data_IF_159432697658
#
_entry.id   IF_159432697658
#
_cell.length_a   1.000
_cell.length_b   1.000
_cell.length_c   1.000
_cell.angle_alpha   90.00
_cell.angle_beta   90.00
_cell.angle_gamma   90.00
#
_symmetry.space_group_name_H-M   'P 1'
#
loop_
_entity.id
_entity.type
_entity.pdbx_description
1 polymer ?
#
# COMPACT_ATOMS: atom_id res chain seq x y z
N UNK A 1 -7.03 -9.92 -45.98
CA UNK A 1 -6.44 -8.72 -45.81
C UNK A 1 -6.87 -8.58 -44.04
N UNK A 2 -5.65 -8.69 -42.93
CA UNK A 2 -5.74 -8.99 -42.34
C UNK A 2 -6.14 -7.91 -41.10
N UNK A 3 -6.95 -7.37 -40.24
CA UNK A 3 -7.77 -6.35 -39.84
C UNK A 3 -7.31 -6.48 -38.51
N UNK A 4 -5.96 -5.33 -38.21
CA UNK A 4 -5.28 -5.19 -36.64
C UNK A 4 -6.04 -4.86 -35.63
N UNK A 5 -6.92 -6.03 -34.76
CA UNK A 5 -7.21 -5.98 -33.83
C UNK A 5 -5.94 -5.10 -32.82
N UNK A 6 -5.94 -3.76 -32.37
CA UNK A 6 -5.27 -3.21 -31.81
C UNK A 6 -5.64 -3.15 -30.26
N UNK A 7 -4.88 -3.55 -29.24
CA UNK A 7 -5.02 -4.24 -27.84
C UNK A 7 -5.18 -2.57 -27.24
N UNK A 8 -6.48 -1.94 -27.42
CA UNK A 8 -7.03 -1.12 -26.33
C UNK A 8 -6.58 -0.84 -24.93
N UNK A 9 -5.63 -0.35 -24.34
CA UNK A 9 -5.34 -0.51 -22.71
C UNK A 9 -6.82 -0.28 -22.11
N UNK A 10 -6.84 -0.98 -20.91
CA UNK A 10 -8.07 -1.07 -20.84
C UNK A 10 -8.38 0.13 -19.48
N UNK A 11 -9.22 1.12 -20.56
CA UNK A 11 -9.58 2.42 -19.41
C UNK A 11 -10.34 2.36 -18.58
N UNK A 12 -9.82 2.54 -17.38
CA UNK A 12 -10.60 2.53 -16.25
C UNK A 12 -11.90 2.63 -16.59
N UNK A 13 -12.75 1.23 -16.25
CA UNK A 13 -14.05 1.45 -16.19
C UNK A 13 -14.44 1.77 -14.42
N UNK A 14 -14.67 3.26 -14.28
CA UNK A 14 -15.06 3.50 -13.31
C UNK A 14 -16.27 2.77 -12.74
N UNK A 15 -15.71 1.51 -11.86
CA UNK A 15 -16.34 0.63 -10.55
C UNK A 15 -16.46 1.91 -9.55
N UNK A 16 -17.44 1.80 -9.41
CA UNK A 16 -18.53 2.65 -8.62
C UNK A 16 -18.49 2.10 -6.81
N UNK A 17 -16.74 1.11 -6.59
CA UNK A 17 -16.95 0.75 -5.66
C UNK A 17 -15.59 0.75 -5.07
N UNK A 18 -14.58 2.02 -5.53
CA UNK A 18 -13.41 2.33 -4.41
C UNK A 18 -13.73 3.60 -3.61
N UNK A 19 -14.15 3.37 -2.72
CA UNK A 19 -14.24 3.96 -1.15
C UNK A 19 -13.37 4.70 -1.22
N UNK A 20 -12.72 6.11 -1.39
CA UNK A 20 -11.35 6.52 -0.88
C UNK A 20 -10.82 6.90 0.15
N UNK A 21 -11.36 5.28 1.59
CA UNK A 21 -10.74 5.22 2.64
C UNK A 21 -10.02 4.11 2.84
N UNK A 22 -8.64 4.80 3.31
CA UNK A 22 -7.84 4.07 3.71
C UNK A 22 -7.26 4.48 4.96
N UNK A 23 -6.24 3.72 5.46
CA UNK A 23 -5.80 3.56 6.93
C UNK A 23 -5.43 5.13 7.21
N UNK A 24 -6.54 5.93 8.02
CA UNK A 24 -6.19 6.84 8.84
C UNK A 24 -4.67 7.56 9.71
N UNK A 25 -4.75 8.58 9.06
CA UNK A 25 -2.68 9.13 9.80
C UNK A 25 -3.17 8.74 11.40
N UNK A 26 -4.23 9.40 11.98
CA UNK A 26 -4.68 9.31 13.36
C UNK A 26 -4.67 8.17 13.81
N UNK A 27 -4.94 7.25 12.89
CA UNK A 27 -5.21 5.76 13.72
C UNK A 27 -4.10 5.36 14.76
N UNK A 28 -4.40 4.36 15.80
CA UNK A 28 -3.54 3.56 16.47
C UNK A 28 -2.69 2.58 15.90
N UNK A 29 -1.91 2.85 14.63
CA UNK A 29 -1.13 1.73 13.94
C UNK A 29 0.21 2.73 14.14
N UNK A 30 1.34 1.82 13.47
CA UNK A 30 2.63 1.80 13.70
C UNK A 30 2.92 2.87 12.32
N UNK A 31 3.71 3.64 12.80
CA UNK A 31 3.80 4.66 11.44
C UNK A 31 4.40 3.99 10.00
N UNK A 32 5.15 3.13 10.07
CA UNK A 32 5.83 2.17 9.04
C UNK A 32 4.32 1.48 8.33
N UNK A 33 3.64 1.42 9.12
CA UNK A 33 2.08 0.87 8.50
C UNK A 33 1.26 1.87 7.63
N UNK A 34 1.17 3.36 8.49
CA UNK A 34 0.45 4.12 7.93
C UNK A 34 1.18 4.91 6.53
N UNK A 35 2.78 4.59 6.73
CA UNK A 35 3.33 5.20 5.47
C UNK A 35 3.25 4.30 4.22
N UNK A 36 3.58 3.07 4.52
CA UNK A 36 3.55 1.63 3.84
C UNK A 36 2.10 2.06 3.16
N UNK A 37 1.24 2.47 2.80
CA UNK A 37 -0.44 2.90 2.34
C UNK A 37 0.02 3.79 2.04
N UNK A 38 0.94 5.23 2.37
CA UNK A 38 0.66 6.15 1.17
C UNK A 38 2.26 5.98 0.44
N UNK A 39 3.39 5.20 0.70
CA UNK A 39 3.91 4.99 -0.65
C UNK A 39 3.18 3.68 -1.48
N UNK A 40 2.52 2.62 -1.14
CA UNK A 40 1.82 1.54 -1.91
C UNK A 40 1.13 2.76 -3.15
N UNK A 41 0.43 3.58 -2.89
CA UNK A 41 -0.86 4.06 -3.56
C UNK A 41 0.05 4.89 -4.57
N UNK A 42 1.20 5.77 -4.01
CA UNK A 42 1.81 6.34 -4.65
C UNK A 42 2.81 5.30 -6.03
N UNK A 43 3.51 4.58 -5.37
CA UNK A 43 3.77 3.68 -6.24
C UNK A 43 3.06 2.95 -7.60
N UNK A 44 1.83 2.68 -6.89
CA UNK A 44 0.78 2.35 -8.17
C UNK A 44 0.19 3.28 -9.23
N UNK A 45 0.41 4.44 -8.69
CA UNK A 45 0.09 5.70 -9.45
C UNK A 45 1.11 5.77 -10.41
N UNK A 46 2.62 5.64 -10.25
CA UNK A 46 3.41 6.18 -10.88
C UNK A 46 3.13 5.06 -12.09
N UNK A 47 3.45 3.68 -11.59
CA UNK A 47 3.31 2.91 -12.17
C UNK A 47 2.08 2.68 -12.98
N UNK A 48 1.39 2.74 -12.94
CA UNK A 48 -0.06 2.05 -13.59
C UNK A 48 -0.72 3.64 -14.25
N UNK A 49 -0.46 4.86 -13.81
CA UNK A 49 -1.03 5.83 -14.76
C UNK A 49 -0.56 6.03 -16.33
N UNK A 50 -1.19 6.86 -17.12
CA UNK A 50 -0.80 6.93 -18.51
C UNK A 50 -0.38 8.28 -18.07
N UNK A 51 0.86 8.76 -18.92
CA UNK A 51 1.74 10.11 -19.55
C UNK A 51 0.67 11.08 -19.44
N UNK A 52 -0.95 10.62 -19.89
CA UNK A 52 -1.90 12.38 -20.18
C UNK A 52 -2.54 11.94 -19.29
N UNK A 53 -3.03 11.39 -18.04
CA UNK A 53 -4.21 10.91 -17.01
C UNK A 53 -3.41 11.16 -15.43
N UNK A 54 -1.76 11.43 -15.31
CA UNK A 54 -1.04 10.93 -14.60
C UNK A 54 -1.10 12.56 -13.42
N UNK A 55 -1.18 13.38 -14.49
CA UNK A 55 -1.73 14.59 -13.78
C UNK A 55 -2.82 15.01 -12.53
N UNK A 56 -3.70 14.48 -13.69
CA UNK A 56 -4.78 14.06 -12.80
C UNK A 56 -5.52 12.99 -11.69
N UNK A 57 -4.64 11.97 -11.90
CA UNK A 57 -4.73 11.14 -10.87
C UNK A 57 -3.64 11.15 -9.64
N UNK A 58 -2.48 12.18 -9.62
CA UNK A 58 -1.82 12.92 -8.87
C UNK A 58 -3.02 13.52 -8.08
N UNK A 59 -3.54 14.27 -8.75
CA UNK A 59 -4.42 15.66 -7.81
C UNK A 59 -5.38 14.57 -7.22
N UNK A 60 -6.30 13.56 -7.59
CA UNK A 60 -7.48 12.75 -6.93
C UNK A 60 -6.48 11.98 -5.63
N UNK A 61 -5.30 11.30 -5.77
CA UNK A 61 -4.63 10.85 -5.00
C UNK A 61 -4.13 11.55 -3.73
N UNK A 62 -3.89 13.27 -3.78
CA UNK A 62 -3.35 14.32 -2.81
C UNK A 62 -4.83 14.51 -2.02
N UNK A 63 -6.09 14.73 -2.96
CA UNK A 63 -6.99 14.81 -2.37
C UNK A 63 -7.56 14.17 -0.99
N UNK A 64 -7.49 12.18 -1.92
CA UNK A 64 -8.01 11.48 -0.92
C UNK A 64 -7.08 11.08 0.13
N UNK A 65 -5.57 11.17 0.20
CA UNK A 65 -4.61 11.27 0.91
C UNK A 65 -4.83 11.87 2.38
N UNK A 66 -5.45 13.74 1.83
CA UNK A 66 -5.48 14.52 2.77
C UNK A 66 -7.21 13.93 3.16
N UNK A 67 -8.14 13.66 2.66
CA UNK A 67 -9.37 13.23 3.54
C UNK A 67 -9.23 11.93 4.61
N UNK A 68 -7.82 11.41 4.19
CA UNK A 68 -7.43 10.17 5.44
C UNK A 68 -6.81 11.10 6.36
N UNK A 69 -6.32 11.95 6.87
CA UNK A 69 -5.91 12.67 7.86
C UNK A 69 -4.55 12.95 7.39
N UNK A 70 -4.07 12.47 6.05
CA UNK A 70 -2.41 12.56 5.50
C UNK A 70 -1.89 14.08 5.28
N UNK A 71 -0.81 14.70 6.53
CA UNK A 71 -0.70 16.28 5.83
C UNK A 71 0.31 16.33 4.34
N UNK A 72 -0.36 17.45 3.61
CA UNK A 72 0.43 17.55 2.38
C UNK A 72 2.05 17.35 2.44
N UNK A 73 2.75 17.84 3.28
CA UNK A 73 4.18 17.51 3.76
C UNK A 73 4.56 16.13 3.74
N UNK A 74 3.78 15.07 4.24
CA UNK A 74 3.87 13.64 4.51
C UNK A 74 3.90 13.36 2.75
N UNK A 75 2.47 13.67 2.02
CA UNK A 75 2.00 13.35 0.83
C UNK A 75 3.03 13.45 -0.09
N UNK A 76 3.81 14.94 -0.12
CA UNK A 76 4.52 15.51 -1.19
C UNK A 76 6.20 14.63 -0.69
N UNK A 77 6.74 14.66 0.70
CA UNK A 77 7.89 14.13 0.87
C UNK A 77 7.66 12.78 0.05
N UNK A 78 6.65 11.78 -0.01
CA UNK A 78 6.59 9.90 -0.07
C UNK A 78 6.95 10.36 -1.92
N UNK A 79 5.97 11.55 -2.85
CA UNK A 79 6.09 11.65 -3.83
C UNK A 79 7.41 11.83 -4.37
N UNK A 80 8.10 12.49 -3.69
CA UNK A 80 9.69 13.08 -4.18
C UNK A 80 10.46 11.47 -3.69
N UNK A 81 10.09 11.22 -2.74
CA UNK A 81 10.96 9.74 -2.30
C UNK A 81 10.98 8.76 -3.39
N UNK A 82 9.55 8.69 -3.70
CA UNK A 82 9.44 7.42 -5.09
C UNK A 82 9.69 7.79 -6.36
N UNK A 83 9.84 9.32 -6.77
CA UNK A 83 10.40 9.86 -8.03
C UNK A 83 11.71 9.32 -7.80
N UNK A 84 12.47 9.91 -6.84
CA UNK A 84 13.99 9.73 -6.64
C UNK A 84 14.40 8.16 -6.76
N UNK A 85 13.43 7.26 -6.52
CA UNK A 85 14.12 6.26 -6.55
C UNK A 85 14.00 5.55 -7.77
N UNK A 86 12.95 5.81 -8.53
CA UNK A 86 12.63 5.39 -9.71
C UNK A 86 14.13 6.28 -10.83
N UNK A 87 14.58 7.12 -10.72
CA UNK A 87 15.38 7.67 -11.21
C UNK A 87 16.95 7.40 -10.46
N UNK A 88 16.95 6.79 -9.47
CA UNK A 88 18.19 5.98 -8.93
C UNK A 88 18.29 4.43 -9.70
N UNK A 89 17.22 3.74 -9.89
CA UNK A 89 17.09 2.48 -10.44
C UNK A 89 17.62 2.74 -11.56
N UNK A 90 17.96 3.44 -12.32
CA UNK A 90 18.79 3.81 -13.80
C UNK A 90 20.03 3.58 -13.32
N UNK A 91 21.30 3.57 -12.23
CA UNK A 91 22.40 3.42 -12.40
C UNK A 91 22.57 2.63 -11.44
N UNK A 92 22.30 1.48 -12.40
CA UNK A 92 23.09 -0.12 -11.82
C UNK A 92 24.82 -0.09 -11.56
N UNK A 93 24.73 0.39 -10.28
CA UNK A 93 26.11 -0.46 -9.67
C UNK A 93 25.37 -1.75 -8.52
N UNK A 94 26.05 -2.51 -8.80
CA UNK A 94 25.89 -3.65 -7.74
C UNK A 94 26.60 -3.12 -6.05
N UNK A 95 25.87 -2.82 -5.19
CA UNK A 95 26.90 -2.67 -4.16
C UNK A 95 27.84 -4.14 -4.51
N UNK A 96 28.98 -4.59 -4.19
CA UNK A 96 29.62 -5.76 -3.85
C UNK A 96 29.16 -6.17 -2.67
N UNK A 97 29.15 -7.74 -3.09
CA UNK A 97 28.66 -8.29 -1.76
C UNK A 97 29.51 -8.83 -0.69
N UNK A 98 30.00 -7.78 0.10
CA UNK A 98 30.76 -8.31 0.73
C UNK A 98 29.86 -9.48 1.94
N UNK A 99 29.90 -10.21 2.02
CA UNK A 99 28.72 -11.36 2.55
C UNK A 99 29.49 -11.41 3.63
N UNK A 100 29.28 -11.20 4.73
CA UNK A 100 30.08 -11.49 5.82
C UNK A 100 28.45 -12.32 6.32
N UNK A 101 28.84 -13.26 7.24
CA UNK A 101 27.69 -14.27 7.29
C UNK A 101 27.29 -13.43 8.89
N UNK A 102 26.45 -12.52 8.53
CA UNK A 102 25.73 -12.10 9.60
C UNK A 102 24.58 -12.84 9.94
N UNK A 103 24.46 -13.76 11.40
CA UNK A 103 23.09 -14.79 11.36
C UNK A 103 21.85 -13.69 10.95
N UNK A 104 20.90 -14.78 10.51
CA UNK A 104 19.40 -13.99 10.36
C UNK A 104 19.15 -13.36 11.87
N UNK A 105 18.71 -12.25 11.34
CA UNK A 105 18.16 -11.27 12.60
C UNK A 105 16.57 -11.92 13.23
N UNK A 106 16.96 -12.57 14.43
CA UNK A 106 15.60 -13.07 15.11
C UNK A 106 14.43 -11.89 15.13
N UNK A 107 13.73 -12.15 14.64
CA UNK A 107 12.08 -11.75 14.57
C UNK A 107 11.03 -11.94 15.83
N UNK A 108 10.52 -11.00 16.18
CA UNK A 108 9.75 -11.16 16.89
C UNK A 108 7.87 -9.92 17.00
N UNK A 109 6.78 -10.78 17.02
CA UNK A 109 5.74 -10.11 16.69
C UNK A 109 5.04 -9.23 17.95
N UNK A 110 4.56 -8.11 18.15
CA UNK A 110 3.92 -7.41 19.04
C UNK A 110 2.87 -6.75 18.70
N UNK A 111 1.46 -6.69 19.37
CA UNK A 111 0.71 -6.21 19.06
C UNK A 111 1.38 -4.18 19.52
N UNK A 112 0.92 -3.57 18.62
CA UNK A 112 1.12 -1.80 18.71
C UNK A 112 0.25 -1.15 19.59
N UNK A 113 1.45 -0.53 20.73
CA UNK A 113 0.71 0.07 21.85
C UNK A 113 1.71 1.30 22.02
N UNK A 114 1.00 2.40 21.09
CA UNK A 114 1.87 3.74 21.32
C UNK A 114 2.31 3.96 22.57
N UNK A 115 3.89 4.32 22.45
CA UNK A 115 4.60 4.50 23.53
C UNK A 115 5.22 4.09 23.96
N UNK A 116 4.78 2.37 24.60
CA UNK A 116 5.00 1.20 25.50
C UNK A 116 5.87 0.33 23.69
N UNK A 117 5.39 0.28 22.84
CA UNK A 117 5.91 -0.71 22.23
C UNK A 117 6.80 -0.40 21.00
N UNK A 118 6.92 0.88 20.91
CA UNK A 118 8.08 1.66 20.45
C UNK A 118 9.31 1.66 21.03
N UNK A 119 9.31 2.03 22.48
CA UNK A 119 10.15 1.96 23.52
C UNK A 119 10.63 0.09 23.25
N UNK A 120 9.77 -0.24 23.73
CA UNK A 120 10.26 -2.12 23.42
C UNK A 120 11.50 -2.29 22.03
N UNK A 121 10.31 -1.86 21.27
CA UNK A 121 11.22 -1.75 19.60
C UNK A 121 12.51 -1.21 19.89
N UNK A 122 13.03 -0.05 20.55
CA UNK A 122 14.32 0.57 20.38
C UNK A 122 15.56 -0.35 21.07
N UNK A 123 15.05 -1.08 22.47
CA UNK A 123 15.70 -2.17 23.10
C UNK A 123 15.94 -3.54 22.31
N UNK A 124 15.02 -3.58 21.42
CA UNK A 124 14.75 -5.45 20.61
C UNK A 124 15.77 -5.11 19.15
N UNK A 125 16.18 -3.42 19.01
CA UNK A 125 16.78 -3.34 17.81
C UNK A 125 18.33 -3.55 18.28
N UNK A 126 18.78 -2.93 19.54
CA UNK A 126 19.78 -2.90 20.14
C UNK A 126 20.84 -4.50 20.32
N UNK A 127 19.61 -5.43 19.87
CA UNK A 127 20.07 -7.09 20.60
C UNK A 127 19.79 -7.58 19.13
N UNK A 128 20.01 -7.18 17.89
CA UNK A 128 19.81 -7.50 16.41
C UNK A 128 18.42 -8.69 16.83
N UNK A 129 17.61 -7.82 17.48
CA UNK A 129 15.93 -8.86 17.14
C UNK A 129 15.11 -7.32 16.32
N UNK A 130 14.11 -8.03 15.27
CA UNK A 130 13.54 -7.57 14.21
C UNK A 130 11.99 -7.17 15.25
N UNK A 131 11.10 -6.01 15.93
CA UNK A 131 10.33 -6.05 16.19
C UNK A 131 9.21 -5.95 14.66
N UNK A 132 8.30 -6.90 14.45
CA UNK A 132 6.96 -6.29 13.55
C UNK A 132 5.65 -6.08 14.99
N UNK A 133 5.18 -5.07 14.78
CA UNK A 133 4.07 -4.25 14.93
C UNK A 133 3.18 -4.72 14.42
N UNK A 134 1.90 -5.17 15.31
CA UNK A 134 0.52 -5.76 14.70
C UNK A 134 -0.58 -4.33 15.25
N UNK A 135 -1.24 -4.24 14.55
CA UNK A 135 -2.24 -3.71 15.13
C UNK A 135 -3.18 -4.56 15.71
N UNK A 136 -4.01 -3.50 17.24
CA UNK A 136 -4.39 -4.50 18.56
C UNK A 136 -6.11 -4.97 17.37
N UNK A 137 -6.73 -4.31 16.59
CA UNK A 137 -7.95 -4.37 15.94
C UNK A 137 -7.64 -4.26 14.33
N UNK A 138 -8.01 -4.94 13.26
CA UNK A 138 -8.47 -4.93 11.85
C UNK A 138 -9.27 -4.25 11.18
N UNK A 139 -9.01 -2.97 10.67
CA UNK A 139 -10.28 -2.61 10.15
C UNK A 139 -11.81 -3.38 9.27
N UNK A 140 -11.54 -4.18 9.01
CA UNK A 140 -11.94 -5.23 8.73
C UNK A 140 -12.97 -5.81 9.99
N UNK A 141 -12.84 -6.27 11.01
CA UNK A 141 -12.99 -6.70 12.44
C UNK A 141 -14.20 -5.07 12.87
N UNK A 142 -14.08 -3.83 12.22
CA UNK A 142 -14.60 -2.96 12.98
C UNK A 142 -15.95 -2.80 11.54
N UNK A 143 -15.41 -2.71 10.62
CA UNK A 143 -16.54 -2.76 9.49
C UNK A 143 -17.60 -3.81 9.29
N UNK A 144 -18.55 -4.11 9.06
CA UNK A 144 -19.44 -4.98 8.70
C UNK A 144 -19.15 -5.51 7.47
N UNK A 145 -19.36 -6.51 7.11
CA UNK A 145 -18.53 -7.19 5.50
C UNK A 145 -19.72 -6.72 4.42
N UNK A 146 -18.95 -5.77 3.42
CA UNK A 146 -20.09 -5.05 2.52
C UNK A 146 -20.99 -6.03 1.66
N UNK A 147 -20.27 -7.63 2.22
CA UNK A 147 -21.29 -8.33 0.97
C UNK A 147 -22.36 -8.92 1.73
N UNK A 148 -23.29 -8.80 1.68
CA UNK A 148 -24.41 -10.03 2.43
C UNK A 148 -23.86 -11.63 2.11
N UNK A 149 -24.29 -12.00 3.55
CA UNK A 149 -23.56 -13.43 3.66
C UNK A 149 -25.02 -14.35 3.17
N UNK A 150 -25.00 -14.78 1.78
CA UNK A 150 -25.87 -15.61 1.16
C UNK A 150 -25.67 -17.03 1.91
N UNK A 151 -26.57 -17.30 2.83
CA UNK A 151 -26.84 -18.87 3.55
C UNK A 151 -26.97 -19.98 2.50
N UNK A 152 -26.80 -19.78 1.13
CA UNK A 152 -26.57 -20.49 0.01
C UNK A 152 -25.51 -21.40 -0.51
N UNK A 153 -25.51 -22.72 0.24
CA UNK A 153 -24.46 -23.75 -0.30
C UNK A 153 -24.64 -23.52 -1.60
N UNK A 154 -24.00 -24.47 -2.39
CA UNK A 154 -23.72 -24.18 -3.75
C UNK A 154 -23.83 -23.03 -4.84
N UNK A 155 -22.37 -23.13 -5.60
CA UNK A 155 -22.35 -21.56 -6.86
C UNK A 155 -23.25 -22.27 -8.00
N UNK A 156 -24.29 -21.54 -7.55
CA UNK A 156 -25.69 -21.71 -8.99
C UNK A 156 -24.73 -21.98 -10.50
N UNK A 157 -24.97 -22.49 -10.96
CA UNK A 157 -24.59 -22.48 -12.72
C UNK A 157 -25.31 -21.65 -13.25
N UNK A 158 -24.99 -20.34 -13.84
CA UNK A 158 -26.07 -19.43 -14.85
C UNK A 158 -25.16 -19.68 -16.02
N UNK A 159 -26.66 -19.52 -16.66
CA UNK A 159 -26.79 -19.88 -18.43
C UNK A 159 -26.39 -18.54 -18.89
N UNK A 160 -26.16 -18.18 -20.44
CA UNK A 160 -26.08 -16.96 -21.00
C UNK A 160 -26.33 -17.23 -21.95
N UNK A 161 -27.92 -16.54 -22.52
CA UNK A 161 -27.94 -17.08 -23.57
C UNK A 161 -27.05 -16.66 -24.86
N UNK A 162 -26.84 -17.43 -25.87
CA UNK A 162 -26.48 -17.32 -27.27
C UNK A 162 -27.52 -16.57 -27.95
#
# INVERSE_FOLDING_TARGET
LPLRGGWKAPKRQETHTLTDRYLNSSSHHHSAQKYGILNTLINQAIHISDRDSWKEEKHRLRITLQQNGYSLYDIDKAFKKQLSRLNSLQDHTPPDEQTQQIEAPKRVFLPYVQGVTDKIGRIFKKHNIIPIFKPATKIRNLLRPVKDIIPLGTPGVYEIPC
#
